data_IF_450690754322
#
_entry.id   IF_450690754322
#
_cell.length_a   1.000
_cell.length_b   1.000
_cell.length_c   1.000
_cell.angle_alpha   90.00
_cell.angle_beta   90.00
_cell.angle_gamma   90.00
#
_symmetry.space_group_name_H-M   'P 1'
#
loop_
_entity.id
_entity.type
_entity.pdbx_description
1 polymer ?
#
# COMPACT_ATOMS: atom_id res chain seq x y z
N UNK A 1 43.65 -56.64 -3.95
CA UNK A 1 43.82 -56.22 -2.75
C UNK A 1 42.23 -55.70 -2.82
N UNK A 2 41.04 -56.13 -2.40
CA UNK A 2 40.57 -56.72 -1.10
C UNK A 2 40.17 -55.56 0.05
N UNK A 3 39.45 -55.48 0.09
CA UNK A 3 37.90 -56.30 0.45
C UNK A 3 36.88 -55.21 1.21
N UNK A 4 35.58 -54.44 0.97
CA UNK A 4 34.39 -54.75 1.32
C UNK A 4 33.93 -55.30 3.19
N UNK A 5 32.73 -54.43 3.04
CA UNK A 5 31.71 -54.80 4.64
C UNK A 5 32.40 -54.94 5.87
N UNK A 6 31.53 -54.14 6.61
CA UNK A 6 30.28 -54.68 7.76
C UNK A 6 29.88 -53.24 8.94
N UNK A 7 28.66 -53.80 9.03
CA UNK A 7 27.95 -53.08 9.91
C UNK A 7 28.20 -53.38 11.27
N UNK A 8 27.95 -52.17 12.45
CA UNK A 8 26.54 -52.28 13.54
C UNK A 8 26.80 -51.10 14.29
N UNK A 9 25.45 -50.42 14.15
CA UNK A 9 24.49 -50.04 15.06
C UNK A 9 24.06 -50.06 16.51
N UNK A 10 24.07 -48.61 16.28
CA UNK A 10 23.84 -47.95 17.87
C UNK A 10 22.50 -47.57 17.64
N UNK A 11 21.49 -47.86 18.97
CA UNK A 11 19.98 -47.69 19.55
C UNK A 11 19.96 -46.44 19.85
N UNK A 12 19.13 -46.03 19.24
CA UNK A 12 18.32 -44.65 19.75
C UNK A 12 16.97 -45.01 20.21
N UNK A 13 16.98 -45.32 21.72
CA UNK A 13 15.80 -45.47 22.83
C UNK A 13 14.25 -44.47 21.99
N UNK A 14 13.06 -45.11 22.10
CA UNK A 14 11.97 -44.43 21.59
C UNK A 14 11.12 -44.55 23.01
N UNK A 15 10.76 -42.73 22.79
CA UNK A 15 9.51 -42.56 23.96
C UNK A 15 8.48 -42.51 23.38
N UNK A 16 7.37 -43.49 23.14
CA UNK A 16 5.74 -42.84 22.24
C UNK A 16 4.49 -42.17 23.00
N UNK A 17 4.25 -41.74 22.32
CA UNK A 17 2.83 -41.36 22.23
C UNK A 17 2.17 -41.25 23.75
N UNK A 18 1.22 -40.19 24.31
CA UNK A 18 -0.25 -40.13 24.31
C UNK A 18 -0.88 -38.90 24.49
N UNK A 19 -1.91 -38.36 23.04
CA UNK A 19 -2.50 -37.42 23.57
C UNK A 19 -3.54 -37.29 22.46
N UNK A 20 -4.95 -38.10 23.35
CA UNK A 20 -6.15 -38.29 23.08
C UNK A 20 -6.69 -37.30 23.82
N UNK A 21 -7.39 -36.59 23.32
CA UNK A 21 -8.42 -35.74 23.57
C UNK A 21 -8.75 -34.37 23.18
N UNK A 22 -9.97 -34.16 22.28
CA UNK A 22 -10.97 -34.51 21.80
C UNK A 22 -12.10 -33.57 21.47
N UNK A 23 -13.01 -33.85 20.26
CA UNK A 23 -13.59 -32.78 19.64
C UNK A 23 -14.50 -32.20 20.38
N UNK A 24 -14.45 -30.83 20.71
CA UNK A 24 -16.01 -29.88 20.81
C UNK A 24 -16.45 -28.75 20.15
N UNK A 25 -17.01 -29.18 18.58
CA UNK A 25 -18.13 -28.05 18.38
C UNK A 25 -19.37 -27.79 18.72
N UNK A 26 -19.57 -26.82 19.15
CA UNK A 26 -20.69 -26.69 19.84
C UNK A 26 -20.87 -25.13 20.17
N UNK A 27 -22.29 -24.71 19.42
CA UNK A 27 -22.95 -23.63 18.90
C UNK A 27 -22.63 -23.09 17.57
N UNK A 28 -23.74 -23.16 16.94
CA UNK A 28 -25.04 -23.69 17.34
C UNK A 28 -26.32 -22.05 16.99
N UNK A 29 -26.22 -21.71 15.76
CA UNK A 29 -27.12 -20.50 15.59
C UNK A 29 -28.68 -21.21 15.08
N UNK A 30 -29.31 -20.54 16.15
CA UNK A 30 -31.03 -20.64 15.59
C UNK A 30 -31.35 -19.77 16.67
N UNK A 31 -32.83 -19.57 16.19
CA UNK A 31 -33.80 -17.89 16.46
C UNK A 31 -35.16 -18.24 16.98
N UNK A 32 -35.04 -16.82 17.74
CA UNK A 32 -36.64 -17.14 18.07
C UNK A 32 -36.75 -15.51 18.19
N UNK A 33 -38.07 -14.97 17.63
CA UNK A 33 -38.69 -14.49 16.79
C UNK A 33 -40.19 -14.29 17.28
N UNK A 34 -40.91 -13.45 18.16
CA UNK A 34 -42.40 -13.05 18.33
C UNK A 34 -42.27 -11.66 18.98
N UNK A 35 -42.47 -10.58 18.51
CA UNK A 35 -44.03 -10.18 18.27
C UNK A 35 -45.01 -10.16 19.41
N UNK A 36 -45.58 -8.76 20.00
CA UNK A 36 -45.79 -7.66 18.82
C UNK A 36 -46.59 -6.80 19.82
N UNK A 37 -47.31 -5.51 19.53
CA UNK A 37 -48.16 -4.55 19.74
C UNK A 37 -48.23 -3.83 20.92
N UNK A 38 -48.43 -2.19 20.18
CA UNK A 38 -49.02 -1.30 20.65
C UNK A 38 -49.07 -0.33 21.93
N UNK A 39 -48.67 0.68 21.68
CA UNK A 39 -49.01 2.65 21.61
C UNK A 39 -50.53 2.39 21.40
N UNK A 40 -50.83 3.31 21.80
CA UNK A 40 -50.98 4.53 22.44
C UNK A 40 -52.70 4.95 23.56
N UNK A 41 -52.46 6.65 24.00
CA UNK A 41 -53.12 7.46 24.59
C UNK A 41 -53.43 7.28 26.24
N UNK A 42 -53.60 8.34 26.55
CA UNK A 42 -53.63 10.10 26.04
C UNK A 42 -54.32 11.17 27.51
N UNK A 43 -53.97 11.65 27.72
CA UNK A 43 -54.56 12.89 28.88
C UNK A 43 -54.43 12.49 30.02
N UNK A 44 -54.20 13.30 31.12
CA UNK A 44 -54.34 14.80 31.07
C UNK A 44 -54.42 15.24 32.40
N UNK A 45 -54.01 16.36 33.30
CA UNK A 45 -54.32 17.21 34.30
C UNK A 45 -53.05 17.89 34.73
N UNK A 46 -53.01 19.15 35.16
CA UNK A 46 -52.42 20.22 35.90
C UNK A 46 -53.51 20.76 36.58
N UNK A 47 -53.44 21.43 37.63
CA UNK A 47 -51.41 22.21 38.03
C UNK A 47 -51.61 22.36 39.38
N UNK A 48 -50.64 22.87 40.54
CA UNK A 48 -50.97 23.76 41.81
C UNK A 48 -49.02 24.39 41.52
N UNK A 49 -49.64 25.80 42.06
CA UNK A 49 -48.11 26.66 41.83
C UNK A 49 -47.97 26.88 43.84
N UNK A 50 -46.35 26.99 44.16
CA UNK A 50 -45.91 27.91 45.44
C UNK A 50 -44.66 28.47 45.14
N UNK A 51 -44.08 29.55 44.72
CA UNK A 51 -43.43 30.35 45.09
C UNK A 51 -41.92 30.08 45.96
N UNK A 52 -41.11 31.23 45.27
CA UNK A 52 -40.23 31.89 45.64
C UNK A 52 -39.30 31.60 46.54
N UNK A 53 -37.70 31.79 46.12
CA UNK A 53 -36.48 31.99 47.36
C UNK A 53 -35.03 31.30 47.18
N UNK A 54 -34.01 32.25 46.59
CA UNK A 54 -33.17 32.19 46.68
C UNK A 54 -32.50 31.03 46.53
N UNK A 55 -30.57 31.64 45.93
CA UNK A 55 -29.51 31.16 46.11
C UNK A 55 -28.81 30.56 45.60
N UNK A 56 -27.58 30.80 44.56
CA UNK A 56 -26.69 30.35 44.63
C UNK A 56 -25.82 29.19 44.89
N UNK A 57 -25.39 28.32 43.77
CA UNK A 57 -24.04 27.50 44.16
C UNK A 57 -23.20 27.49 42.57
N UNK A 58 -22.10 27.65 42.75
CA UNK A 58 -21.29 27.65 41.39
C UNK A 58 -21.26 26.08 40.27
N UNK A 59 -21.36 25.84 39.53
CA UNK A 59 -20.77 24.71 38.53
C UNK A 59 -19.69 25.54 38.05
N UNK A 60 -19.12 24.23 38.37
CA UNK A 60 -16.91 24.72 37.84
C UNK A 60 -17.24 24.87 36.24
N UNK A 61 -16.97 26.20 35.74
CA UNK A 61 -16.80 25.73 34.31
C UNK A 61 -15.24 24.89 33.79
N UNK A 62 -15.99 23.84 33.77
CA UNK A 62 -14.78 22.58 32.21
C UNK A 62 -14.54 22.92 31.26
N UNK A 63 -13.90 24.17 31.03
CA UNK A 63 -13.44 24.82 29.98
C UNK A 63 -12.58 23.74 28.97
N UNK A 64 -13.52 23.25 28.18
CA UNK A 64 -12.96 22.00 27.56
C UNK A 64 -12.60 22.79 26.13
N UNK A 65 -10.90 23.55 26.19
CA UNK A 65 -10.76 24.71 25.19
C UNK A 65 -11.12 22.88 23.33
N UNK A 66 -11.99 23.62 22.79
CA UNK A 66 -12.32 23.03 21.60
C UNK A 66 -10.67 23.47 21.25
N UNK A 67 -10.67 22.35 20.51
CA UNK A 67 -8.81 22.17 20.15
C UNK A 67 -9.71 23.13 18.71
N UNK A 68 -8.69 24.13 18.28
CA UNK A 68 -9.27 25.08 16.56
C UNK A 68 -8.42 24.32 15.53
N UNK A 69 -9.33 23.34 15.10
CA UNK A 69 -9.74 22.80 14.08
C UNK A 69 -9.52 23.69 12.64
N UNK A 70 -7.93 24.18 12.69
CA UNK A 70 -7.36 24.63 11.67
C UNK A 70 -8.06 24.09 10.19
N UNK A 71 -8.64 24.81 9.22
CA UNK A 71 -8.87 24.27 7.73
C UNK A 71 -7.96 23.64 7.33
N UNK A 72 -7.07 24.64 6.93
CA UNK A 72 -5.80 24.36 5.50
C UNK A 72 -4.45 23.63 6.64
N UNK A 73 -4.53 22.47 7.98
CA UNK A 73 -3.68 22.01 8.56
C UNK A 73 -3.57 20.50 7.82
N UNK A 74 -2.11 20.14 7.92
CA UNK A 74 -1.99 18.66 7.77
C UNK A 74 -2.28 18.14 8.37
N UNK A 75 -2.94 16.45 9.00
CA UNK A 75 -3.42 16.08 9.88
C UNK A 75 -1.98 15.31 10.63
N UNK A 76 -1.99 15.61 12.05
CA UNK A 76 -1.18 14.86 12.80
C UNK A 76 -0.55 13.58 12.83
N UNK A 77 -0.91 12.76 12.59
CA UNK A 77 -0.55 11.37 11.98
C UNK A 77 -0.18 11.31 10.46
N UNK A 78 -0.53 12.01 9.93
CA UNK A 78 0.10 12.45 8.26
C UNK A 78 1.67 13.03 8.65
N UNK A 79 1.57 13.95 9.17
CA UNK A 79 2.84 14.82 9.57
C UNK A 79 4.05 13.80 10.36
N UNK A 80 3.49 13.31 11.41
CA UNK A 80 4.27 12.48 11.88
C UNK A 80 5.11 11.31 10.84
N UNK A 81 3.96 10.41 10.26
CA UNK A 81 4.57 9.70 9.27
C UNK A 81 5.50 9.91 8.31
N UNK A 82 5.14 11.13 8.09
CA UNK A 82 6.11 11.91 6.74
C UNK A 82 7.22 12.39 7.27
N UNK A 83 7.73 12.49 8.83
CA UNK A 83 9.14 12.75 9.25
C UNK A 83 9.63 11.54 9.50
N UNK A 84 9.79 10.47 8.63
CA UNK A 84 10.00 9.11 8.61
C UNK A 84 10.00 7.79 9.96
N UNK A 85 9.44 8.62 10.69
CA UNK A 85 9.41 7.78 12.58
C UNK A 85 8.71 6.73 12.31
N UNK A 86 7.55 6.26 12.02
CA UNK A 86 6.93 5.48 11.42
C UNK A 86 5.83 5.23 11.09
N UNK A 87 4.70 4.45 10.43
CA UNK A 87 3.52 4.66 9.50
C UNK A 87 2.68 5.42 10.07
N UNK A 88 1.32 5.71 9.31
CA UNK A 88 0.09 6.60 9.98
C UNK A 88 -0.59 6.05 10.67
N UNK A 89 -0.68 4.56 10.56
CA UNK A 89 -1.54 3.37 11.61
C UNK A 89 -0.52 3.77 13.04
N UNK A 90 0.71 3.46 12.79
CA UNK A 90 1.63 3.77 14.35
C UNK A 90 1.34 4.93 15.09
N UNK A 91 1.82 6.04 14.21
CA UNK A 91 1.46 7.42 14.39
C UNK A 91 0.13 7.92 15.00
N UNK A 92 -0.95 7.28 14.49
CA UNK A 92 -2.58 7.42 15.18
C UNK A 92 -2.39 6.33 16.73
N UNK A 93 -1.37 6.07 16.79
CA UNK A 93 -0.90 5.01 18.34
C UNK A 93 -0.73 5.63 19.00
N UNK A 94 0.50 6.56 18.47
CA UNK A 94 1.29 7.46 19.36
C UNK A 94 0.90 8.34 19.65
N UNK A 95 0.46 8.96 18.84
CA UNK A 95 -1.17 10.36 19.53
C UNK A 95 -1.57 9.38 20.52
N UNK A 96 -2.45 8.85 20.80
CA UNK A 96 -3.49 8.36 21.82
C UNK A 96 -2.79 7.94 22.89
N UNK A 97 -1.46 7.27 22.76
CA UNK A 97 -1.01 7.21 24.27
C UNK A 97 -0.16 8.45 24.62
N UNK A 98 -0.24 9.72 23.92
CA UNK A 98 0.25 11.18 24.23
C UNK A 98 1.73 11.11 24.47
N UNK A 99 2.27 10.60 23.23
CA UNK A 99 3.90 10.75 23.07
C UNK A 99 3.99 11.57 22.14
N UNK A 100 3.33 12.53 21.67
CA UNK A 100 3.13 13.61 20.96
C UNK A 100 2.90 15.01 21.33
N UNK A 101 3.59 15.73 21.35
CA UNK A 101 3.47 17.15 21.59
C UNK A 101 3.35 18.37 20.47
N UNK A 102 2.78 19.36 20.25
CA UNK A 102 2.52 20.11 19.20
C UNK A 102 2.56 21.34 20.01
N UNK A 103 3.39 22.43 19.76
CA UNK A 103 3.86 23.68 20.46
C UNK A 103 3.26 23.80 22.23
N UNK A 104 3.94 23.03 22.74
CA UNK A 104 4.52 22.13 23.98
C UNK A 104 3.15 21.67 24.70
N UNK A 105 2.05 21.34 24.13
CA UNK A 105 0.92 20.35 24.26
C UNK A 105 0.80 19.04 24.03
N UNK A 106 0.32 18.26 25.03
CA UNK A 106 0.64 16.74 25.06
C UNK A 106 -1.10 16.77 23.89
N UNK A 107 -1.53 16.28 22.83
CA UNK A 107 -2.27 16.43 21.65
C UNK A 107 -2.50 14.71 21.53
N UNK A 108 -3.52 14.25 22.63
CA UNK A 108 -4.02 12.54 21.98
C UNK A 108 -5.49 12.75 20.99
N UNK A 109 -6.11 13.91 20.38
CA UNK A 109 -7.05 14.05 19.73
C UNK A 109 -6.88 13.77 18.12
N UNK A 110 -7.40 12.37 17.94
CA UNK A 110 -7.30 12.26 16.95
C UNK A 110 -7.63 12.38 15.32
N UNK A 111 -7.14 12.94 14.59
CA UNK A 111 -7.25 13.99 13.36
C UNK A 111 -7.27 15.28 13.59
N UNK A 112 -6.50 15.82 14.52
CA UNK A 112 -5.96 17.36 15.19
C UNK A 112 -5.09 17.43 13.73
N UNK A 113 -5.17 18.82 13.48
CA UNK A 113 -4.34 18.93 12.71
C UNK A 113 -3.09 20.43 12.95
N UNK A 114 -1.82 20.02 12.38
CA UNK A 114 -0.72 20.73 12.42
C UNK A 114 -0.60 21.87 10.99
N UNK A 115 0.35 23.19 11.21
CA UNK A 115 0.81 23.48 10.05
C UNK A 115 2.17 23.15 10.32
N UNK A 116 2.84 23.61 8.88
CA UNK A 116 4.60 23.37 8.65
C UNK A 116 5.24 24.09 9.74
N UNK A 117 5.20 25.16 10.26
CA UNK A 117 5.33 25.87 11.00
C UNK A 117 5.02 25.66 12.52
N UNK A 118 4.08 24.85 12.94
CA UNK A 118 4.03 24.24 14.16
C UNK A 118 4.96 23.50 14.70
N UNK A 119 5.96 23.88 16.10
CA UNK A 119 6.56 23.13 16.83
C UNK A 119 6.06 21.39 17.04
N UNK A 120 6.23 20.63 16.15
CA UNK A 120 5.94 19.35 16.58
C UNK A 120 7.10 17.98 16.73
N UNK A 121 6.78 17.35 18.28
CA UNK A 121 7.92 16.89 19.19
C UNK A 121 6.93 15.27 19.08
N UNK A 122 7.55 14.66 18.73
CA UNK A 122 7.47 12.73 19.38
C UNK A 122 8.81 12.74 20.32
N UNK A 123 8.34 12.25 21.00
CA UNK A 123 9.20 11.64 22.54
C UNK A 123 10.43 13.06 23.36
N UNK A 124 9.66 14.12 22.76
CA UNK A 124 10.57 15.10 23.14
C UNK A 124 11.36 15.99 22.07
N UNK A 125 12.04 15.17 20.81
CA UNK A 125 12.92 15.49 19.92
C UNK A 125 11.76 16.21 19.04
N UNK A 126 12.66 17.59 18.46
CA UNK A 126 11.58 17.98 17.02
C UNK A 126 11.58 17.38 16.48
N UNK A 127 10.39 17.22 15.71
CA UNK A 127 10.30 16.62 14.03
C UNK A 127 10.07 17.55 13.23
N UNK A 128 10.54 17.39 11.87
CA UNK A 128 9.77 17.86 10.73
C UNK A 128 10.01 16.83 9.37
N UNK A 129 8.37 17.14 8.40
CA UNK A 129 8.89 16.23 7.52
C UNK A 129 9.65 16.05 6.87
N UNK A 130 10.00 14.92 5.95
CA UNK A 130 11.62 14.77 4.83
C UNK A 130 10.42 15.63 3.36
N UNK A 131 11.82 16.10 2.67
CA UNK A 131 11.35 16.77 1.76
C UNK A 131 10.72 15.49 0.58
N UNK A 132 10.33 16.06 0.07
CA UNK A 132 9.48 15.33 -1.29
C UNK A 132 10.74 14.56 -2.00
N UNK A 133 11.08 13.83 -2.11
CA UNK A 133 11.93 12.41 -2.95
C UNK A 133 10.98 11.58 -3.78
N UNK A 134 12.29 11.55 -5.08
CA UNK A 134 11.39 10.85 -5.93
C UNK A 134 12.69 10.07 -6.90
N UNK A 135 12.50 8.76 -6.90
CA UNK A 135 14.03 7.65 -7.19
C UNK A 135 13.15 7.01 -8.38
N UNK A 136 13.93 6.56 -9.31
CA UNK A 136 13.64 6.31 -10.74
C UNK A 136 14.97 4.94 -10.51
N UNK A 137 14.56 4.07 -10.55
CA UNK A 137 15.34 2.51 -10.14
C UNK A 137 14.94 1.80 -11.47
N UNK A 138 15.87 1.32 -12.32
CA UNK A 138 15.90 0.25 -13.74
C UNK A 138 16.21 -1.09 -12.49
N UNK A 139 14.93 -1.71 -11.95
CA UNK A 139 15.06 -2.97 -11.30
C UNK A 139 16.10 -4.17 -12.05
N UNK A 140 16.69 -4.92 -11.13
CA UNK A 140 17.65 -6.31 -11.99
C UNK A 140 16.00 -7.10 -12.08
N UNK A 141 16.65 -8.54 -12.37
CA UNK A 141 15.54 -9.54 -12.15
C UNK A 141 15.89 -10.26 -10.55
N UNK A 142 15.29 -11.36 -9.93
CA UNK A 142 15.52 -11.97 -8.60
C UNK A 142 14.54 -10.97 -7.45
N UNK A 143 15.03 -9.65 -7.30
CA UNK A 143 14.48 -8.66 -6.52
C UNK A 143 13.52 -8.29 -6.05
N UNK A 144 13.03 -8.28 -4.86
CA UNK A 144 11.60 -8.36 -4.51
C UNK A 144 10.85 -7.12 -4.61
N UNK A 145 9.80 -6.73 -5.10
CA UNK A 145 9.54 -5.21 -4.78
C UNK A 145 8.62 -5.21 -3.47
N UNK A 146 8.90 -4.95 -2.39
CA UNK A 146 8.45 -5.11 -0.93
C UNK A 146 9.13 -4.35 -0.35
N UNK A 147 8.69 -3.34 0.87
CA UNK A 147 9.31 -2.47 1.78
C UNK A 147 9.53 -3.08 3.19
N UNK A 148 8.87 -4.57 3.33
CA UNK A 148 8.84 -5.37 4.32
C UNK A 148 10.24 -5.87 4.45
N UNK A 149 10.71 -6.58 5.32
CA UNK A 149 12.06 -7.57 5.59
C UNK A 149 11.55 -9.01 4.67
N UNK A 150 11.80 -9.15 3.51
CA UNK A 150 11.91 -10.19 3.04
C UNK A 150 12.94 -11.35 2.95
N UNK A 151 12.87 -12.77 2.41
CA UNK A 151 13.67 -13.60 2.53
C UNK A 151 14.47 -13.10 1.43
N UNK A 152 15.48 -12.58 0.95
CA UNK A 152 16.10 -12.06 -0.16
C UNK A 152 16.78 -10.66 -0.49
N UNK A 153 16.66 -10.36 -1.35
CA UNK A 153 17.00 -8.97 -1.82
C UNK A 153 15.99 -8.29 -2.12
N UNK A 154 16.18 -6.68 -1.55
CA UNK A 154 14.89 -6.20 -1.98
C UNK A 154 14.84 -5.14 -2.72
N UNK A 155 14.26 -4.31 -3.32
CA UNK A 155 14.20 -2.77 -3.97
C UNK A 155 14.78 -2.08 -3.17
N UNK A 156 14.45 -1.86 -1.80
CA UNK A 156 14.75 -0.66 -0.83
C UNK A 156 16.51 -0.67 -0.68
N UNK A 157 16.77 -1.96 -1.11
CA UNK A 157 18.19 -2.65 -0.29
C UNK A 157 19.10 -1.79 -1.64
N UNK A 158 18.44 -1.78 -3.00
CA UNK A 158 19.10 -1.43 -3.65
C UNK A 158 19.30 0.50 -3.99
N UNK A 159 18.49 0.93 -3.38
CA UNK A 159 18.42 2.18 -3.27
C UNK A 159 18.68 2.76 -1.78
N UNK A 160 19.40 2.15 -0.93
CA UNK A 160 19.52 2.25 0.43
C UNK A 160 20.55 3.68 0.53
N UNK A 161 21.57 3.93 -0.52
CA UNK A 161 22.35 5.04 -0.46
C UNK A 161 21.73 6.21 -1.57
N UNK A 162 20.72 6.10 -1.94
CA UNK A 162 19.71 6.91 -2.48
C UNK A 162 19.33 8.30 -1.96
N UNK A 163 18.67 7.93 -0.67
CA UNK A 163 18.52 9.03 0.41
C UNK A 163 17.96 8.19 1.84
N UNK A 164 17.56 9.09 2.48
CA UNK A 164 18.00 9.00 3.91
C UNK A 164 16.33 8.94 4.12
N UNK A 165 15.09 9.93 3.23
CA UNK A 165 13.98 9.85 3.49
C UNK A 165 13.21 8.30 3.10
N UNK A 166 12.16 8.13 3.72
CA UNK A 166 11.26 6.82 3.34
C UNK A 166 10.51 7.06 2.47
N UNK A 167 11.05 6.42 1.32
CA UNK A 167 9.88 6.27 0.18
C UNK A 167 9.86 5.09 0.00
N UNK A 168 8.73 4.78 -0.79
CA UNK A 168 8.28 3.66 -1.51
C UNK A 168 7.86 3.52 -2.83
N UNK A 169 7.62 2.50 -2.92
CA UNK A 169 7.38 1.58 -4.53
C UNK A 169 6.48 2.20 -4.78
N UNK A 170 6.18 2.91 -6.32
CA UNK A 170 4.41 3.30 -6.67
C UNK A 170 4.18 1.78 -7.85
N UNK A 171 3.99 1.43 -7.57
CA UNK A 171 3.26 0.01 -7.77
C UNK A 171 4.43 -1.34 -7.38
N UNK A 172 4.05 -2.26 -8.17
CA UNK A 172 4.52 -3.75 -7.93
C UNK A 172 4.97 -3.97 -9.04
N UNK A 173 6.49 -4.29 -9.26
CA UNK A 173 6.75 -5.27 -10.17
C UNK A 173 7.44 -6.69 -9.58
N UNK A 174 7.20 -7.79 -10.29
CA UNK A 174 7.16 -8.75 -9.51
C UNK A 174 8.85 -9.49 -9.99
N UNK A 175 9.19 -10.38 -9.10
CA UNK A 175 10.81 -10.95 -8.27
C UNK A 175 11.25 -11.24 -9.81
N UNK A 176 10.73 -12.02 -10.60
CA UNK A 176 11.43 -12.06 -12.19
C UNK A 176 10.79 -11.11 -12.75
N UNK A 177 10.70 -9.82 -12.94
CA UNK A 177 10.12 -9.02 -14.03
C UNK A 177 11.04 -7.43 -13.71
N UNK A 178 12.39 -7.23 -14.64
CA UNK A 178 12.72 -6.10 -14.47
C UNK A 178 12.45 -5.23 -14.92
N UNK A 179 12.62 -3.59 -14.96
CA UNK A 179 12.65 -2.58 -15.48
C UNK A 179 12.61 -1.67 -14.42
N UNK A 180 11.82 -0.56 -15.00
CA UNK A 180 11.37 0.93 -14.19
C UNK A 180 10.68 0.70 -13.08
N UNK A 181 10.73 1.29 -12.09
CA UNK A 181 10.11 1.42 -10.77
C UNK A 181 10.51 2.78 -10.16
N UNK A 182 9.51 3.49 -10.30
CA UNK A 182 9.31 4.71 -9.33
C UNK A 182 9.36 4.33 -7.85
N UNK A 183 9.62 5.33 -7.05
CA UNK A 183 9.45 5.49 -5.59
C UNK A 183 9.69 7.18 -5.48
N UNK A 184 8.89 7.41 -4.21
CA UNK A 184 8.33 8.68 -3.64
C UNK A 184 7.28 8.02 -2.15
N UNK A 185 7.86 9.10 -1.71
CA UNK A 185 7.24 9.66 -0.23
C UNK A 185 6.19 10.65 -0.43
N UNK A 186 6.12 11.33 -1.31
CA UNK A 186 4.50 12.41 -1.82
C UNK A 186 3.42 11.49 -1.60
N UNK A 187 2.74 11.64 -0.72
CA UNK A 187 1.41 10.80 -0.86
C UNK A 187 0.38 11.49 -1.42
N UNK A 188 0.73 12.91 -2.24
CA UNK A 188 -0.30 13.74 -3.51
C UNK A 188 -0.26 12.85 -4.70
N UNK A 189 1.17 12.92 -5.26
CA UNK A 189 1.30 12.08 -6.34
C UNK A 189 1.10 10.84 -6.16
N UNK A 190 1.25 9.66 -5.48
CA UNK A 190 0.98 8.90 -5.19
C UNK A 190 -0.96 8.34 -5.14
N UNK A 191 -1.53 9.42 -4.53
CA UNK A 191 -3.00 9.46 -4.33
C UNK A 191 -3.16 9.88 -6.09
N UNK A 192 -2.56 10.96 -6.53
CA UNK A 192 -2.80 11.34 -7.95
C UNK A 192 -2.75 9.93 -9.19
N UNK A 193 -1.68 9.11 -9.30
CA UNK A 193 -1.60 8.33 -9.88
C UNK A 193 -2.10 7.22 -9.49
N UNK A 194 -2.76 6.59 -8.00
CA UNK A 194 -3.61 6.07 -8.10
C UNK A 194 -4.78 6.00 -8.66
N UNK A 195 -5.68 7.08 -8.78
CA UNK A 195 -6.78 8.00 -9.15
C UNK A 195 -7.00 7.64 -10.65
N UNK A 196 -6.00 8.21 -11.36
CA UNK A 196 -5.49 8.58 -12.61
C UNK A 196 -4.91 7.28 -13.79
N UNK A 197 -4.41 6.53 -12.91
CA UNK A 197 -3.48 5.57 -13.31
C UNK A 197 -2.23 6.09 -13.72
N UNK A 198 -1.35 5.31 -14.11
CA UNK A 198 0.09 5.46 -14.88
C UNK A 198 0.52 4.73 -16.25
N UNK A 199 0.55 5.22 -17.23
CA UNK A 199 0.95 4.77 -18.29
C UNK A 199 2.46 3.82 -17.80
N UNK A 200 2.23 2.76 -18.50
CA UNK A 200 3.44 1.69 -18.43
C UNK A 200 3.97 1.21 -19.55
N UNK A 201 4.68 1.36 -20.28
CA UNK A 201 5.42 0.25 -21.44
C UNK A 201 6.02 -1.02 -21.23
N UNK A 202 5.33 -1.94 -21.31
CA UNK A 202 6.43 -3.42 -20.96
C UNK A 202 6.80 -3.51 -22.37
N UNK A 203 8.01 -4.38 -22.31
CA UNK A 203 8.46 -5.38 -23.74
C UNK A 203 8.28 -6.60 -23.26
N UNK A 204 7.45 -7.66 -23.34
CA UNK A 204 7.00 -9.31 -22.85
C UNK A 204 7.51 -9.95 -23.91
N UNK A 205 8.28 -10.80 -23.55
CA UNK A 205 8.63 -12.30 -24.50
C UNK A 205 7.77 -13.31 -24.00
N UNK A 206 7.44 -13.97 -24.84
CA UNK A 206 6.15 -14.87 -24.67
C UNK A 206 7.29 -16.38 -25.21
N UNK A 207 6.37 -17.56 -24.64
CA UNK A 207 6.97 -18.44 -24.95
C UNK A 207 6.69 -19.25 -26.46
N UNK A 208 6.08 -19.03 -27.46
CA UNK A 208 5.62 -19.24 -28.71
C UNK A 208 5.37 -17.37 -29.36
N UNK A 209 5.38 -17.56 -30.79
CA UNK A 209 4.59 -16.15 -31.49
C UNK A 209 3.69 -15.62 -30.80
N UNK A 210 2.85 -14.76 -31.05
CA UNK A 210 1.51 -14.54 -30.69
C UNK A 210 0.76 -14.56 -32.35
N UNK A 211 -0.15 -14.69 -32.42
CA UNK A 211 -1.32 -15.12 -33.56
C UNK A 211 -1.38 -13.92 -33.56
N UNK A 212 -1.89 -12.91 -35.18
CA UNK A 212 -2.34 -11.63 -35.41
C UNK A 212 -3.91 -11.75 -34.61
N UNK A 213 -4.54 -12.84 -34.97
CA UNK A 213 -6.05 -12.86 -34.49
C UNK A 213 -5.95 -12.60 -32.86
N UNK A 214 -5.16 -12.97 -31.97
CA UNK A 214 -4.85 -12.71 -30.62
C UNK A 214 -4.70 -11.52 -30.45
N UNK A 215 -3.34 -11.04 -31.25
CA UNK A 215 -2.88 -9.42 -31.02
C UNK A 215 -4.38 -8.56 -31.07
N UNK A 216 -5.01 -8.78 -32.27
CA UNK A 216 -6.55 -8.13 -33.03
C UNK A 216 -7.07 -7.85 -31.13
N UNK A 217 -7.87 -9.31 -30.62
CA UNK A 217 -8.38 -9.54 -29.16
C UNK A 217 -7.83 -8.52 -28.85
N UNK A 218 -6.53 -9.00 -28.11
CA UNK A 218 -5.79 -7.84 -27.02
C UNK A 218 -6.40 -6.65 -27.07
N UNK A 219 -6.44 -5.94 -28.27
CA UNK A 219 -6.33 -4.90 -28.71
C UNK A 219 -8.14 -3.83 -28.78
N UNK A 220 -9.31 -5.61 -29.18
CA UNK A 220 -10.38 -4.69 -28.76
C UNK A 220 -10.93 -4.50 -27.39
N UNK A 221 -10.15 -5.33 -26.49
CA UNK A 221 -10.21 -5.72 -25.00
C UNK A 221 -11.04 -7.09 -25.04
N UNK A 222 -10.05 -7.91 -23.89
CA UNK A 222 -10.73 -9.40 -23.33
C UNK A 222 -11.66 -9.30 -22.56
N UNK A 223 -12.28 -10.38 -22.56
CA UNK A 223 -13.16 -10.88 -21.41
C UNK A 223 -12.50 -11.71 -20.34
N UNK A 224 -11.55 -11.79 -19.30
CA UNK A 224 -11.19 -12.84 -19.22
C UNK A 224 -11.95 -12.76 -17.38
N UNK A 225 -12.13 -14.23 -17.22
CA UNK A 225 -12.61 -14.85 -15.43
C UNK A 225 -14.25 -13.70 -15.74
N UNK A 226 -14.65 -13.15 -16.55
CA UNK A 226 -15.76 -12.37 -16.84
C UNK A 226 -15.52 -10.79 -16.39
N UNK A 227 -14.20 -10.54 -16.27
CA UNK A 227 -14.07 -9.35 -16.13
C UNK A 227 -13.68 -8.45 -17.59
N UNK A 228 -13.93 -7.49 -18.32
CA UNK A 228 -13.56 -6.64 -19.85
C UNK A 228 -12.37 -5.70 -19.29
N UNK A 229 -11.18 -6.78 -19.51
CA UNK A 229 -9.69 -5.61 -19.58
C UNK A 229 -9.25 -5.25 -21.15
N UNK A 230 -9.20 -4.18 -20.70
CA UNK A 230 -8.75 -3.24 -21.84
C UNK A 230 -7.18 -2.38 -21.36
N UNK A 231 -6.46 -2.72 -22.84
CA UNK A 231 -5.06 -2.19 -22.89
C UNK A 231 -4.91 -0.66 -23.70
N UNK A 232 -3.99 0.03 -23.40
CA UNK A 232 -4.06 1.58 -23.86
C UNK A 232 -3.64 1.12 -25.58
N UNK A 233 -2.54 0.01 -25.67
CA UNK A 233 -1.88 -0.44 -27.11
C UNK A 233 -1.51 -1.82 -26.65
N UNK A 234 -1.35 -2.44 -27.70
CA UNK A 234 -0.47 -3.70 -28.26
C UNK A 234 0.39 -3.75 -29.32
N UNK A 235 1.56 -3.78 -29.66
CA UNK A 235 2.13 -3.75 -31.23
C UNK A 235 3.34 -4.62 -31.03
N UNK A 236 3.60 -5.53 -31.72
CA UNK A 236 4.86 -6.06 -32.08
C UNK A 236 6.39 -5.40 -32.07
N UNK A 237 7.11 -5.94 -31.63
CA UNK A 237 8.75 -5.28 -31.46
C UNK A 237 8.93 -4.99 -32.71
N UNK A 238 9.44 -4.01 -33.57
CA UNK A 238 9.61 -3.82 -34.80
C UNK A 238 11.24 -4.70 -34.77
N UNK A 239 11.70 -5.47 -35.77
CA UNK A 239 12.68 -5.80 -35.96
C UNK A 239 12.85 -6.81 -35.01
N UNK A 240 11.61 -7.49 -34.13
CA UNK A 240 11.96 -8.51 -33.53
C UNK A 240 10.60 -10.05 -33.77
N UNK A 241 11.38 -10.75 -33.42
CA UNK A 241 10.53 -12.00 -33.18
C UNK A 241 9.28 -11.56 -32.62
N UNK A 242 8.01 -12.29 -33.49
CA UNK A 242 6.94 -12.31 -33.40
C UNK A 242 6.35 -12.67 -32.07
N UNK A 243 7.07 -13.64 -31.07
CA UNK A 243 6.95 -13.84 -29.49
C UNK A 243 7.52 -12.55 -29.24
N UNK A 244 8.35 -11.55 -28.63
CA UNK A 244 8.24 -10.20 -28.44
C UNK A 244 7.42 -9.28 -29.02
N UNK A 245 6.51 -8.58 -27.73
CA UNK A 245 5.59 -7.69 -27.73
C UNK A 245 5.54 -6.16 -26.91
N UNK A 246 4.94 -5.45 -27.76
CA UNK A 246 5.34 -3.92 -26.49
C UNK A 246 3.66 -3.89 -26.12
N UNK A 247 3.03 -3.49 -24.86
CA UNK A 247 2.09 -3.81 -24.45
C UNK A 247 1.88 -2.18 -23.42
N UNK A 248 1.41 -1.63 -23.88
CA UNK A 248 1.01 -0.17 -23.05
C UNK A 248 -0.45 -0.20 -22.20
N UNK A 249 0.05 -0.28 -20.89
CA UNK A 249 -0.87 -0.10 -19.83
C UNK A 249 -1.17 0.79 -18.89
N UNK A 250 -2.02 1.51 -18.25
CA UNK A 250 -2.15 2.57 -17.48
C UNK A 250 -2.43 2.05 -16.06
N UNK A 251 -3.12 0.28 -15.26
CA UNK A 251 -2.79 0.12 -14.29
C UNK A 251 -1.33 -0.31 -13.71
N UNK A 252 -1.57 -0.31 -12.39
CA UNK A 252 -0.45 -0.12 -11.21
C UNK A 252 0.12 -1.59 -11.14
N UNK A 253 -0.84 -2.38 -11.52
CA UNK A 253 -0.34 -3.89 -11.10
C UNK A 253 0.40 -4.62 -12.29
N UNK A 254 0.93 -5.13 -12.44
CA UNK A 254 2.02 -6.12 -13.24
C UNK A 254 1.07 -7.55 -12.96
N UNK A 255 0.20 -7.98 -12.44
CA UNK A 255 -0.66 -9.60 -12.98
C UNK A 255 -1.04 -9.49 -13.83
N UNK A 256 -1.91 -8.63 -14.36
CA UNK A 256 -2.66 -8.39 -15.24
C UNK A 256 -2.23 -9.01 -16.63
N UNK A 257 -0.80 -8.41 -17.10
CA UNK A 257 0.11 -9.10 -18.13
C UNK A 257 0.29 -10.32 -18.27
N UNK A 258 0.35 -11.02 -16.90
CA UNK A 258 0.35 -12.58 -17.31
C UNK A 258 -1.33 -12.92 -17.77
N UNK A 259 -2.54 -12.70 -16.40
CA UNK A 259 -3.00 -12.93 -16.77
C UNK A 259 -4.10 -13.19 -18.66
N UNK A 260 -3.53 -11.90 -18.79
CA UNK A 260 -3.88 -11.22 -20.63
C UNK A 260 -3.85 -12.35 -21.50
N UNK A 261 -2.13 -12.89 -21.07
CA UNK A 261 -1.35 -14.30 -22.16
C UNK A 261 -1.83 -15.91 -21.74
N UNK A 262 -1.82 -15.85 -20.39
CA UNK A 262 -2.17 -17.01 -19.91
C UNK A 262 -3.61 -17.53 -20.24
N UNK A 263 -4.60 -16.39 -20.04
CA UNK A 263 -6.17 -16.87 -20.75
C UNK A 263 -6.01 -17.16 -22.14
N UNK A 264 -5.11 -16.72 -23.16
CA UNK A 264 -4.73 -17.12 -24.72
C UNK A 264 -3.79 -18.35 -24.84
N UNK A 265 -3.68 -19.31 -23.29
CA UNK A 265 -2.73 -19.74 -23.85
C UNK A 265 -1.19 -19.71 -24.38
N UNK A 266 -0.76 -18.68 -23.18
CA UNK A 266 0.70 -17.94 -23.76
C UNK A 266 1.46 -17.98 -22.35
N UNK A 267 2.68 -18.71 -22.53
CA UNK A 267 3.56 -18.30 -21.28
C UNK A 267 4.03 -17.28 -21.42
N UNK A 268 4.31 -15.80 -20.59
CA UNK A 268 5.18 -14.56 -20.30
C UNK A 268 6.51 -15.55 -19.85
N UNK A 269 7.61 -14.79 -20.86
CA UNK A 269 9.02 -15.71 -20.62
C UNK A 269 9.53 -14.79 -19.74
N UNK A 270 9.42 -13.50 -20.36
CA UNK A 270 10.17 -11.85 -19.41
C UNK A 270 8.99 -11.00 -19.58
N UNK A 271 8.99 -9.78 -18.78
CA UNK A 271 8.31 -8.75 -18.58
C UNK A 271 9.35 -8.18 -18.31
N UNK A 272 9.85 -6.80 -18.93
CA UNK A 272 10.81 -5.62 -18.88
C UNK A 272 9.54 -4.42 -19.07
N UNK A 273 9.52 -3.70 -18.20
CA UNK A 273 8.97 -2.49 -18.04
C UNK A 273 9.95 -1.33 -18.51
N UNK A 274 9.69 -0.94 -19.66
CA UNK A 274 10.95 0.22 -20.34
C UNK A 274 10.26 1.72 -20.22
N UNK A 275 9.22 2.33 -20.05
CA UNK A 275 8.95 3.39 -19.61
C UNK A 275 8.18 3.09 -18.89
N UNK A 276 7.91 4.49 -17.72
CA UNK A 276 7.14 4.77 -17.08
C UNK A 276 6.59 6.52 -17.54
N UNK A 277 5.30 6.72 -17.95
CA UNK A 277 4.43 7.93 -18.44
C UNK A 277 5.91 8.46 -19.59
N UNK A 278 6.35 9.44 -19.14
CA UNK A 278 7.79 10.41 -19.53
C UNK A 278 8.59 10.00 -19.48
N UNK A 279 9.40 8.85 -18.12
CA UNK A 279 10.46 8.27 -17.71
C UNK A 279 11.03 6.78 -18.66
N UNK A 280 12.17 6.89 -19.37
CA UNK A 280 12.73 5.91 -19.84
C UNK A 280 14.29 5.53 -19.39
N UNK A 281 14.68 4.63 -20.03
CA UNK A 281 15.66 3.55 -19.22
C UNK A 281 16.87 4.39 -19.69
N UNK A 282 16.84 5.77 -20.42
CA UNK A 282 18.19 6.02 -20.93
C UNK A 282 19.06 6.69 -19.97
N UNK A 283 20.53 6.42 -20.25
CA UNK A 283 21.56 6.62 -19.22
C UNK A 283 21.07 5.95 -17.66
N UNK A 284 19.95 5.08 -17.70
CA UNK A 284 20.11 4.47 -16.34
C UNK A 284 20.20 2.71 -16.89
N UNK A 285 21.33 2.27 -16.44
CA UNK A 285 21.89 0.31 -16.54
C UNK A 285 21.43 -0.03 -15.39
N UNK A 286 20.82 -1.37 -15.38
CA UNK A 286 20.44 -2.32 -14.47
C UNK A 286 20.81 -2.32 -13.09
N UNK A 287 19.95 -2.35 -12.23
CA UNK A 287 20.47 -2.34 -10.92
C UNK A 287 20.39 -0.97 -10.32
N UNK A 288 20.44 0.44 -10.95
CA UNK A 288 21.09 1.53 -10.53
C UNK A 288 19.51 2.24 -10.79
N UNK A 289 19.90 3.39 -10.27
CA UNK A 289 18.91 4.09 -10.35
C UNK A 289 18.65 5.88 -9.83
N UNK A 290 18.53 6.65 -10.64
CA UNK A 290 18.17 8.00 -10.31
C UNK A 290 17.42 8.49 -9.78
N UNK A 291 17.99 9.54 -8.84
CA UNK A 291 16.80 10.95 -8.41
C UNK A 291 16.35 11.83 -9.53
N UNK A 292 14.86 12.09 -9.53
CA UNK A 292 14.22 12.76 -10.65
C UNK A 292 14.55 14.54 -10.41
N UNK A 293 14.39 15.01 -11.29
CA UNK A 293 14.60 16.92 -11.23
C UNK A 293 13.50 16.94 -11.00
N UNK A 294 13.36 18.04 -10.61
CA UNK A 294 11.66 19.05 -10.68
C UNK A 294 11.00 18.91 -12.16
N UNK A 295 11.60 19.63 -12.61
CA UNK A 295 10.82 19.07 -14.32
C UNK A 295 10.33 17.78 -14.47
N UNK A 296 11.32 16.86 -14.35
CA UNK A 296 10.39 15.35 -14.16
C UNK A 296 9.28 14.91 -13.45
N UNK A 297 9.95 15.46 -12.58
CA UNK A 297 8.50 15.46 -11.41
C UNK A 297 6.72 16.13 -11.78
N UNK A 298 6.89 17.93 -12.56
CA UNK A 298 6.09 18.59 -13.03
C UNK A 298 5.57 17.64 -13.95
N UNK A 299 5.90 17.24 -15.10
CA UNK A 299 5.37 16.39 -15.98
C UNK A 299 4.28 15.19 -15.02
N UNK A 300 4.42 14.63 -14.55
CA UNK A 300 3.40 13.74 -13.70
C UNK A 300 2.20 14.73 -13.30
N UNK A 301 2.17 16.13 -12.85
CA UNK A 301 1.24 17.07 -12.58
C UNK A 301 0.22 17.46 -14.30
N UNK A 302 0.62 16.54 -15.35
CA UNK A 302 -0.13 17.02 -16.68
C UNK A 302 -0.99 15.34 -16.98
N UNK A 303 -0.64 14.68 -16.16
CA UNK A 303 -1.29 13.29 -16.25
C UNK A 303 -2.73 13.84 -15.62
#
# INVERSE_FOLDING_TARGET
>A
MSRQDNSRKGKTSGRGNNTTKGKSSARGNAPLKGENRNKPTGRGGAPAKHTAGSKTEGKPNTNTKKSTARPDGIRLNKYIANSGICSRREADTYIATGLVTVNGKIVNEMGHKVQRTDDVRFDGRRISPEPDTYILLNKPKSVATTTSDSKGLTVMDLISNATTANVKPVGRLGRNATGLILFTNDDALMKKLHNKGMERLFHIELDKNLKAADLDKIREGLLVDGEKVFVEEISYVTNAPKKEVGLKIKNMGNSLIRTIFDHLGYNVVKVDCVTIAHLTKKDLPRGRWKILTKQEVELFSML
#
